data_IF_711805273388
#
_entry.id   IF_711805273388
#
_cell.length_a   1.000
_cell.length_b   1.000
_cell.length_c   1.000
_cell.angle_alpha   90.00
_cell.angle_beta   90.00
_cell.angle_gamma   90.00
#
_symmetry.space_group_name_H-M   'P 1'
#
loop_
_entity.id
_entity.type
_entity.pdbx_description
1 polymer ?
#
# COMPACT_ATOMS: atom_id res chain seq x y z
N UNK A 1 -10.29 -10.11 6.33
CA UNK A 1 -10.58 -9.35 5.88
C UNK A 1 -9.32 -8.28 5.77
N UNK A 2 -8.74 -7.76 7.06
CA UNK A 2 -7.50 -6.84 6.83
C UNK A 2 -6.31 -7.47 6.09
N UNK A 3 -6.28 -8.71 6.52
CA UNK A 3 -4.40 -9.18 6.19
C UNK A 3 -4.53 -9.36 4.64
N UNK A 4 -5.67 -9.87 4.65
CA UNK A 4 -6.48 -10.75 2.78
C UNK A 4 -5.84 -9.43 2.46
N UNK A 5 -6.67 -8.61 2.68
CA UNK A 5 -6.44 -6.98 1.50
C UNK A 5 -5.15 -6.48 1.39
N UNK A 6 -4.53 -6.70 2.53
CA UNK A 6 -2.81 -6.32 2.35
C UNK A 6 -1.93 -7.05 1.85
N UNK A 7 -2.25 -8.23 1.71
CA UNK A 7 -1.64 -9.38 1.09
C UNK A 7 -1.74 -9.27 -0.50
N UNK A 8 -3.20 -9.58 -1.02
CA UNK A 8 -3.86 -9.25 -2.29
C UNK A 8 -3.44 -7.72 -2.61
N UNK A 9 -3.06 -6.51 -1.99
CA UNK A 9 -2.41 -5.52 -2.20
C UNK A 9 -1.41 -5.52 -2.74
N UNK A 10 0.08 -6.21 -2.26
CA UNK A 10 1.00 -6.76 -2.66
C UNK A 10 1.77 -7.43 -3.73
N UNK A 11 0.71 -8.45 -3.88
CA UNK A 11 0.59 -9.42 -4.93
C UNK A 11 0.38 -8.04 -6.60
N UNK A 12 -0.73 -7.67 -6.20
CA UNK A 12 -1.36 -6.81 -7.14
C UNK A 12 -0.61 -5.79 -7.97
N UNK A 13 0.03 -5.04 -6.44
CA UNK A 13 0.78 -3.65 -6.98
C UNK A 13 2.35 -3.94 -6.45
N UNK A 14 2.41 -4.67 -5.82
CA UNK A 14 4.33 -4.86 -5.38
C UNK A 14 4.78 -4.18 -4.39
N UNK A 15 5.74 -4.43 -3.41
CA UNK A 15 5.53 -4.03 -1.94
C UNK A 15 6.25 -2.24 -2.37
N UNK A 16 7.47 -2.40 -3.80
CA UNK A 16 8.11 -1.03 -4.47
C UNK A 16 6.97 -0.10 -4.63
N UNK A 17 5.88 -0.33 -5.37
CA UNK A 17 4.52 0.31 -5.90
C UNK A 17 3.82 1.09 -4.50
N UNK A 18 3.71 0.32 -3.80
CA UNK A 18 3.16 0.59 -2.64
C UNK A 18 3.90 1.63 -1.89
N UNK A 19 5.54 1.73 -1.89
CA UNK A 19 5.96 2.49 -0.70
C UNK A 19 6.07 3.66 -1.46
N UNK A 20 5.84 3.79 -2.48
CA UNK A 20 6.34 5.30 -3.31
C UNK A 20 4.86 5.86 -3.96
N UNK A 21 3.44 5.11 -3.68
CA UNK A 21 2.32 4.97 -4.61
C UNK A 21 1.50 5.56 -3.37
N UNK A 22 0.24 6.47 -3.83
CA UNK A 22 -0.95 6.46 -2.72
C UNK A 22 -2.07 6.57 -3.06
N UNK A 23 -3.43 5.93 -2.48
CA UNK A 23 -4.51 5.61 -3.27
C UNK A 23 -5.05 6.69 -3.99
N UNK A 24 -4.67 8.27 -4.13
CA UNK A 24 -5.29 8.96 -4.78
C UNK A 24 -4.49 10.31 -5.13
N UNK A 25 -2.99 10.06 -4.81
CA UNK A 25 -1.77 11.07 -5.45
C UNK A 25 -2.50 12.66 -4.47
N UNK A 26 -3.60 12.95 -4.53
CA UNK A 26 -4.15 14.77 -4.18
C UNK A 26 -3.42 15.33 -2.97
N UNK A 27 -2.51 14.65 -2.05
CA UNK A 27 -2.00 15.18 -0.97
C UNK A 27 -0.55 15.06 -0.74
N UNK A 28 -0.32 14.27 -1.76
CA UNK A 28 1.29 13.28 -1.67
C UNK A 28 1.98 13.81 -3.11
N UNK A 29 3.23 14.22 -2.69
CA UNK A 29 4.46 14.09 -4.20
C UNK A 29 4.35 12.60 -4.65
N UNK A 30 3.50 11.87 -4.31
CA UNK A 30 3.47 10.45 -4.58
C UNK A 30 2.54 9.84 -5.82
N UNK A 31 2.57 8.82 -6.55
CA UNK A 31 1.99 8.37 -7.75
C UNK A 31 0.89 8.11 -7.09
N UNK A 32 -0.51 8.50 -7.81
CA UNK A 32 -1.64 7.42 -7.58
C UNK A 32 -1.47 6.03 -8.00
N UNK A 33 -1.98 5.02 -6.71
CA UNK A 33 -2.31 3.52 -7.92
C UNK A 33 -3.26 3.70 -8.63
N UNK A 34 -3.05 3.01 -9.54
CA UNK A 34 -3.64 2.53 -10.64
C UNK A 34 -5.14 2.09 -10.33
N UNK A 35 -6.25 2.88 -10.77
CA UNK A 35 -7.33 3.03 -10.78
C UNK A 35 -8.67 1.54 -10.76
N UNK A 36 -8.00 0.95 -12.01
CA UNK A 36 -8.35 -0.37 -12.43
C UNK A 36 -7.86 -1.28 -11.31
N UNK A 37 -7.14 -1.26 -10.94
CA UNK A 37 -6.21 -2.41 -10.38
C UNK A 37 -6.74 -2.40 -8.65
N UNK A 38 -7.23 -0.78 -8.32
CA UNK A 38 -7.62 -1.09 -7.17
C UNK A 38 -9.55 -0.99 -6.67
N UNK A 39 -9.89 -0.49 -7.83
CA UNK A 39 -11.40 -1.54 -7.99
C UNK A 39 -11.22 -3.14 -8.16
N UNK A 40 -10.63 -3.63 -9.14
CA UNK A 40 -10.38 -5.04 -9.02
C UNK A 40 -10.25 -5.79 -7.64
N UNK A 41 -9.05 -4.85 -7.26
CA UNK A 41 -8.92 -5.47 -5.20
C UNK A 41 -10.21 -5.27 -4.67
N UNK A 42 -11.21 -4.05 -4.57
CA UNK A 42 -12.15 -4.15 -4.15
C UNK A 42 -13.32 -4.88 -4.26
N UNK A 43 -13.20 -5.76 -5.08
CA UNK A 43 -14.34 -6.30 -5.77
C UNK A 43 -13.93 -7.45 -5.09
N UNK A 44 -13.07 -8.19 -5.67
CA UNK A 44 -12.04 -9.41 -5.19
C UNK A 44 -12.81 -9.52 -3.30
N UNK A 45 -12.13 -8.29 -2.86
CA UNK A 45 -12.29 -8.34 -1.40
C UNK A 45 -13.62 -8.63 -0.87
N UNK A 46 -14.59 -7.77 -1.42
CA UNK A 46 -15.91 -7.62 -1.16
C UNK A 46 -16.88 -8.88 -1.47
N UNK A 47 -16.20 -9.49 -2.35
CA UNK A 47 -16.66 -10.94 -2.99
C UNK A 47 -16.65 -12.05 -2.22
N UNK A 48 -15.60 -11.71 -1.61
CA UNK A 48 -14.89 -12.87 -0.44
C UNK A 48 -15.15 -12.48 1.25
N UNK A 49 -15.47 -11.02 1.12
CA UNK A 49 -16.17 -11.12 2.51
C UNK A 49 -17.43 -10.17 2.67
N UNK A 50 -18.09 -11.10 2.67
CA UNK A 50 -19.81 -10.43 2.55
C UNK A 50 -19.79 -8.87 3.34
N UNK A 51 -20.56 -7.73 3.64
CA UNK A 51 -20.57 -7.05 4.33
C UNK A 51 -19.81 -6.17 4.58
N UNK A 52 -18.68 -5.95 3.67
CA UNK A 52 -17.18 -5.27 3.46
C UNK A 52 -17.78 -4.00 2.55
N UNK A 53 -17.47 -2.96 3.42
CA UNK A 53 -17.57 -1.46 2.44
C UNK A 53 -16.39 -1.17 1.18
N UNK A 54 -16.70 -0.70 0.71
CA UNK A 54 -15.52 -0.58 -0.55
C UNK A 54 -14.45 0.69 0.26
N UNK A 55 -15.42 1.59 1.36
CA UNK A 55 -14.87 2.68 2.34
C UNK A 55 -13.63 1.64 2.89
N UNK A 56 -13.70 0.61 3.31
CA UNK A 56 -13.32 0.24 4.22
C UNK A 56 -11.90 -0.14 3.69
N UNK A 57 -12.11 -1.31 2.39
CA UNK A 57 -10.77 -1.67 1.81
C UNK A 57 -10.13 -0.43 1.36
N UNK A 58 -10.48 0.69 1.11
CA UNK A 58 -10.04 2.10 0.78
C UNK A 58 -8.97 2.22 1.79
N UNK A 59 -9.46 2.32 3.46
CA UNK A 59 -8.94 2.45 4.49
C UNK A 59 -7.59 1.30 4.76
N UNK A 60 -7.69 0.39 3.95
CA UNK A 60 -7.06 -0.63 4.91
C UNK A 60 -5.25 -0.51 3.71
N UNK A 61 -5.94 -0.37 2.13
CA UNK A 61 -4.98 -0.25 1.17
C UNK A 61 -4.28 1.38 1.71
N UNK A 62 -4.88 2.35 2.26
CA UNK A 62 -4.05 3.70 2.27
C UNK A 62 -2.81 3.15 3.64
N UNK A 63 -3.55 2.79 4.51
CA UNK A 63 -2.74 2.01 5.62
C UNK A 63 -1.30 1.14 5.22
N UNK A 64 -1.65 0.89 3.97
CA UNK A 64 -0.83 -0.56 3.67
C UNK A 64 0.68 0.30 2.87
N UNK A 65 -0.16 1.05 2.16
CA UNK A 65 0.68 2.13 1.22
C UNK A 65 1.32 2.99 2.24
N UNK A 66 0.86 3.67 3.75
CA UNK A 66 1.69 4.33 4.56
C UNK A 66 3.11 3.21 5.50
N UNK A 67 2.04 2.57 5.63
CA UNK A 67 3.14 1.16 6.40
C UNK A 67 4.64 0.91 5.52
N UNK A 68 4.15 0.62 3.72
CA UNK A 68 5.67 0.24 2.82
C UNK A 68 6.04 1.59 2.92
N UNK A 69 6.09 2.92 2.92
CA UNK A 69 6.72 3.66 2.69
C UNK A 69 7.19 4.25 4.00
N UNK A 70 6.33 4.02 4.95
CA UNK A 70 7.60 3.89 6.35
C UNK A 70 8.99 3.03 6.16
N UNK A 71 8.23 1.84 6.30
CA UNK A 71 9.41 0.63 6.68
C UNK A 71 10.85 1.07 4.89
N UNK A 72 10.44 1.53 3.96
CA UNK A 72 10.80 2.14 2.94
C UNK A 72 12.11 2.87 3.83
N UNK A 73 11.60 4.26 4.28
CA UNK A 73 12.18 5.14 5.52
C UNK A 73 12.83 4.21 6.20
N UNK A 74 12.72 3.70 7.32
CA UNK A 74 13.97 2.97 7.71
C UNK A 74 14.95 2.09 7.36
N UNK A 75 14.41 1.38 6.30
CA UNK A 75 15.59 0.97 5.64
C UNK A 75 16.29 1.77 4.86
N UNK A 76 16.09 2.66 4.51
CA UNK A 76 17.12 3.46 3.83
C UNK A 76 18.36 4.43 4.82
N UNK A 77 17.44 4.74 6.15
CA UNK A 77 18.03 5.67 7.36
C UNK A 77 19.22 4.27 7.83
N UNK A 78 18.53 2.47 7.81
CA UNK A 78 19.47 1.95 8.13
C UNK A 78 20.51 1.58 7.34
N UNK A 79 20.72 1.86 6.11
CA UNK A 79 22.03 1.96 5.01
C UNK A 79 22.41 3.44 5.39
N UNK A 80 22.14 3.97 5.50
CA UNK A 80 23.55 5.06 5.62
C UNK A 80 23.65 5.62 7.01
N UNK A 81 23.69 4.77 7.73
CA UNK A 81 23.90 4.85 8.87
C UNK A 81 25.05 3.86 8.53
N UNK A 82 25.22 2.94 7.91
CA UNK A 82 26.34 1.43 7.76
C UNK A 82 27.87 2.34 6.98
N UNK A 83 27.22 3.23 6.29
CA UNK A 83 28.45 4.04 5.65
C UNK A 83 29.55 5.10 6.02
N UNK A 84 29.60 5.28 7.75
CA UNK A 84 30.02 6.49 8.23
C UNK A 84 31.28 5.96 9.63
N UNK A 85 31.45 4.26 9.39
CA UNK A 85 32.50 3.70 9.99
C UNK A 85 33.62 2.69 9.48
N UNK A 86 34.32 3.45 8.35
CA UNK A 86 35.44 2.89 8.18
C UNK A 86 36.83 4.11 7.65
#
# INVERSE_FOLDING_TARGET
>A
MSEFTQELAVIIFGRKVLATSSLTGKKTNKTPLDSIKVNALIDAVIARFQGTTPSQVRALLRQKCNNESYAKKIRKVVWLKGDDEN
#
